data_IF_080608124802
#
_entry.id   IF_080608124802
#
_cell.length_a   1.000
_cell.length_b   1.000
_cell.length_c   1.000
_cell.angle_alpha   90.00
_cell.angle_beta   90.00
_cell.angle_gamma   90.00
#
_symmetry.space_group_name_H-M   'P 1'
#
loop_
_entity.id
_entity.type
_entity.pdbx_description
1 polymer ?
#
# COMPACT_ATOMS: atom_id res chain seq x y z
N UNK A 1 -7.38 -2.00 5.22
CA UNK A 1 -6.28 -0.85 5.85
C UNK A 1 -5.29 -2.14 5.53
N UNK A 2 -4.01 -1.82 5.54
CA UNK A 2 -2.74 -2.70 5.96
C UNK A 2 -1.47 -2.01 5.87
N UNK A 3 -0.37 -3.17 5.71
CA UNK A 3 1.47 -1.82 5.72
C UNK A 3 1.60 -2.96 4.94
N UNK A 4 2.70 -2.02 3.87
CA UNK A 4 3.38 -2.54 2.80
C UNK A 4 5.24 -2.20 3.41
N UNK A 5 5.92 -3.37 3.53
CA UNK A 5 7.12 -2.97 3.77
C UNK A 5 7.57 -2.92 2.57
N UNK A 6 8.37 -1.94 2.43
CA UNK A 6 9.24 -1.18 0.79
C UNK A 6 10.58 -2.07 1.15
N UNK A 7 10.78 -2.76 -0.45
CA UNK A 7 11.84 -3.78 -0.95
C UNK A 7 13.58 -2.26 -0.31
N UNK A 8 13.47 -1.42 -0.37
CA UNK A 8 14.56 -0.18 -0.01
C UNK A 8 14.76 -0.75 1.32
N UNK A 9 14.12 -1.08 2.43
CA UNK A 9 14.34 -0.86 3.46
C UNK A 9 13.60 0.10 4.20
N UNK A 10 13.02 0.88 3.63
CA UNK A 10 12.22 1.96 4.69
C UNK A 10 11.10 1.52 5.55
N UNK A 11 10.87 2.56 6.33
CA UNK A 11 9.55 2.22 7.56
C UNK A 11 8.40 1.83 6.47
N UNK A 12 7.80 1.07 7.32
CA UNK A 12 6.97 0.12 6.80
C UNK A 12 5.57 1.27 6.40
N UNK A 13 4.50 1.02 5.18
CA UNK A 13 3.95 2.51 4.73
C UNK A 13 2.55 1.93 4.74
N UNK A 14 1.60 2.61 5.89
CA UNK A 14 0.40 3.00 5.87
C UNK A 14 -0.38 2.77 4.84
N UNK A 15 -1.73 1.76 4.39
CA UNK A 15 -2.59 1.82 3.34
C UNK A 15 -3.83 1.68 3.72
N UNK A 16 -4.79 2.34 3.34
CA UNK A 16 -6.12 2.37 3.75
C UNK A 16 -6.77 1.34 2.38
N UNK A 17 -8.09 0.69 2.95
CA UNK A 17 -8.61 -0.25 1.62
C UNK A 17 -9.39 0.38 0.31
N UNK A 18 -9.42 1.57 0.56
CA UNK A 18 -9.76 2.60 -0.26
C UNK A 18 -8.68 3.40 -1.36
N UNK A 19 -6.90 2.72 -0.83
CA UNK A 19 -6.01 3.19 -1.74
C UNK A 19 -5.80 1.87 -2.59
N UNK A 20 -6.46 0.83 -2.55
CA UNK A 20 -6.58 0.01 -3.14
C UNK A 20 -7.63 0.30 -4.51
N UNK A 21 -6.83 -0.16 -5.64
CA UNK A 21 -7.11 0.59 -6.77
C UNK A 21 -8.09 -0.84 -7.82
N UNK A 22 -9.04 -1.16 -8.34
CA UNK A 22 -9.12 -2.51 -9.30
C UNK A 22 -10.26 -3.03 -8.73
N UNK A 23 -10.64 -2.71 -7.45
CA UNK A 23 -11.64 -3.70 -6.67
C UNK A 23 -10.78 -4.82 -5.59
N UNK A 24 -9.49 -4.87 -6.14
CA UNK A 24 -8.57 -5.88 -5.59
C UNK A 24 -8.13 -6.27 -4.22
N UNK A 25 -8.61 -5.03 -3.34
CA UNK A 25 -8.24 -5.07 -1.85
C UNK A 25 -7.95 -6.46 -1.28
N UNK A 26 -9.28 -7.10 -0.98
CA UNK A 26 -9.81 -9.16 -0.88
C UNK A 26 -8.85 -9.97 -1.40
N UNK A 27 -8.04 -10.03 -2.40
CA UNK A 27 -7.38 -10.37 -2.97
C UNK A 27 -5.79 -9.98 -2.97
N UNK A 28 -5.51 -9.19 -2.53
CA UNK A 28 -3.84 -9.12 -1.89
C UNK A 28 -3.71 -9.98 -0.78
N UNK A 29 -2.72 -10.54 -0.89
CA UNK A 29 -2.11 -11.78 0.11
C UNK A 29 -0.62 -11.35 0.78
N UNK A 30 -0.59 -11.53 1.43
CA UNK A 30 1.28 -11.82 2.48
C UNK A 30 2.26 -12.43 0.80
N UNK A 31 3.08 -11.41 0.52
CA UNK A 31 3.98 -11.72 0.14
C UNK A 31 3.83 -11.46 -2.02
N UNK A 32 2.42 -10.74 -1.42
CA UNK A 32 2.40 -10.01 -3.14
C UNK A 32 2.98 -9.01 -3.35
N UNK A 33 3.44 -8.75 -4.29
CA UNK A 33 4.22 -8.13 -5.46
C UNK A 33 3.39 -6.95 -5.69
N UNK A 34 3.37 -5.54 -5.29
CA UNK A 34 2.71 -4.34 -5.29
C UNK A 34 3.17 -3.25 -5.80
N UNK A 35 2.67 -2.40 -6.66
CA UNK A 35 3.39 -1.00 -7.16
C UNK A 35 2.55 -0.18 -5.99
N UNK A 36 3.01 0.78 -5.45
CA UNK A 36 1.88 2.22 -4.73
C UNK A 36 2.95 3.38 -4.73
N UNK A 37 2.23 4.47 -4.56
CA UNK A 37 2.87 5.83 -4.20
C UNK A 37 2.51 6.51 -3.18
N UNK A 38 3.54 7.30 -2.61
CA UNK A 38 3.53 7.84 -0.98
C UNK A 38 3.39 9.17 -1.48
N UNK A 39 2.19 9.24 -0.23
CA UNK A 39 1.92 11.25 -0.35
C UNK A 39 1.74 10.73 1.19
N UNK A 40 2.03 12.07 2.03
CA UNK A 40 2.21 12.55 2.81
C UNK A 40 0.21 12.87 3.21
N UNK A 41 -0.12 12.22 4.09
CA UNK A 41 -1.95 12.21 4.51
C UNK A 41 -1.65 13.05 6.31
N UNK A 42 -2.79 13.19 6.80
CA UNK A 42 -3.16 13.57 7.77
C UNK A 42 -2.58 13.11 8.86
N UNK A 43 -2.28 11.70 9.33
CA UNK A 43 -1.77 11.14 9.89
C UNK A 43 -0.32 10.54 9.48
N UNK A 44 0.78 11.16 8.40
CA UNK A 44 1.97 10.74 8.05
C UNK A 44 1.99 10.26 7.06
N UNK A 45 2.78 9.27 6.16
CA UNK A 45 2.73 8.91 4.96
C UNK A 45 2.10 7.66 4.85
N UNK A 46 1.15 7.67 4.04
CA UNK A 46 0.44 6.82 3.34
C UNK A 46 0.59 6.08 2.07
N UNK A 47 0.49 5.12 1.88
CA UNK A 47 0.69 4.48 0.27
C UNK A 47 -1.03 4.61 -0.31
N UNK A 48 -0.59 5.21 -1.82
CA UNK A 48 -1.82 5.68 -3.04
C UNK A 48 -2.15 4.90 -3.65
N UNK A 49 -3.03 4.76 -4.48
CA UNK A 49 -2.62 3.93 -5.99
C UNK A 49 -2.33 2.34 -6.10
N UNK A 50 -2.39 1.76 -4.62
CA UNK A 50 -2.09 0.37 -4.56
C UNK A 50 -2.71 -0.55 -5.48
N UNK A 51 -1.65 -1.44 -6.42
CA UNK A 51 -1.75 -2.42 -7.11
C UNK A 51 -0.91 -3.54 -7.60
N UNK A 52 -1.51 -4.49 -7.69
CA UNK A 52 -0.53 -5.69 -8.03
C UNK A 52 0.47 -5.58 -9.00
N UNK A 53 1.73 -5.76 -8.87
CA UNK A 53 2.75 -5.06 -9.89
C UNK A 53 2.65 -6.34 -11.14
#
# INVERSE_FOLDING_TARGET
YGFITPDDGSKDVFFHAQSVVDGIFDELNEGDKITFDVEDGQKGPAATNVRRA
#
